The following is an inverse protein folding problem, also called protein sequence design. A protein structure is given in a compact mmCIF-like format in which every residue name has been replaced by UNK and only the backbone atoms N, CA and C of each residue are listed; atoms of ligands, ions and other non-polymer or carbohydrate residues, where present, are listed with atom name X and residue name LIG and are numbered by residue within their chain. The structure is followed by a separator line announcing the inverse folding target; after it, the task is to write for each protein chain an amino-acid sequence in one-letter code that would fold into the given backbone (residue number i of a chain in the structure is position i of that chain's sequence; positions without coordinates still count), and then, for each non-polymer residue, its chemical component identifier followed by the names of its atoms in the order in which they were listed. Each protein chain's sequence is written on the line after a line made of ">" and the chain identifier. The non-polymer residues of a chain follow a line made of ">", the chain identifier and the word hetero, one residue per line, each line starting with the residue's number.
data_IF_136807336396
#
_entry.id   IF_136807336396
#
_cell.length_a   1.000
_cell.length_b   1.000
_cell.length_c   1.000
_cell.angle_alpha   90.00
_cell.angle_beta   90.00
_cell.angle_gamma   90.00
#
_symmetry.space_group_name_H-M   'P 1'
#
loop_
_entity.id
_entity.type
_entity.pdbx_description
1 polymer ?
#
# COMPACT_ATOMS: atom_id res chain seq x y z
N UNK A 1 -6.73 -36.34 8.30
CA UNK A 1 -6.78 -35.73 6.93
C UNK A 1 -6.49 -34.14 6.73
N UNK A 2 -5.54 -33.98 6.27
CA UNK A 2 -4.82 -32.65 5.94
C UNK A 2 -5.36 -32.17 5.04
N UNK A 3 -6.30 -30.86 4.73
CA UNK A 3 -6.84 -30.14 3.90
C UNK A 3 -6.00 -29.48 3.06
N UNK A 4 -6.14 -29.53 1.63
CA UNK A 4 -4.80 -28.79 0.76
C UNK A 4 -5.83 -27.45 0.71
N UNK A 5 -4.77 -26.59 0.80
CA UNK A 5 -5.40 -25.05 0.47
C UNK A 5 -5.13 -24.96 -1.46
N UNK A 6 -6.14 -24.25 -1.70
CA UNK A 6 -6.27 -24.12 -2.82
C UNK A 6 -5.83 -22.69 -3.32
N UNK A 7 -5.33 -21.67 -3.89
CA UNK A 7 -5.17 -20.00 -4.01
C UNK A 7 -4.51 -19.76 -5.44
N UNK A 8 -5.69 -19.58 -5.97
CA UNK A 8 -5.70 -19.16 -7.58
C UNK A 8 -5.50 -17.43 -7.42
N UNK A 9 -4.63 -16.83 -7.98
CA UNK A 9 -4.21 -15.32 -8.80
C UNK A 9 -4.87 -15.37 -9.55
N UNK A 10 -6.01 -14.16 -9.62
CA UNK A 10 -6.62 -14.03 -10.78
C UNK A 10 -6.19 -12.74 -11.41
N UNK A 11 -5.91 -11.94 -12.48
CA UNK A 11 -5.26 -10.86 -13.15
C UNK A 11 -6.24 -10.03 -14.07
N UNK A 12 -6.74 -9.07 -14.08
CA UNK A 12 -7.81 -8.02 -14.55
C UNK A 12 -7.42 -6.59 -14.58
N UNK A 13 -7.92 -5.95 -15.90
CA UNK A 13 -7.29 -4.55 -16.18
C UNK A 13 -9.14 -3.92 -15.91
N UNK A 14 -8.53 -2.47 -15.79
CA UNK A 14 -9.73 -1.59 -15.83
C UNK A 14 -9.82 -0.81 -17.55
N UNK A 15 -11.11 -1.60 -17.69
CA UNK A 15 -11.56 -0.78 -19.55
C UNK A 15 -12.16 0.53 -19.18
N UNK A 16 -12.94 0.63 -18.14
CA UNK A 16 -13.88 1.69 -17.93
C UNK A 16 -13.72 2.70 -16.67
N UNK A 17 -13.30 3.69 -16.72
CA UNK A 17 -13.78 4.81 -15.75
C UNK A 17 -14.93 4.55 -15.02
N UNK A 18 -14.48 4.31 -13.35
CA UNK A 18 -16.01 3.89 -12.61
C UNK A 18 -15.54 4.96 -11.26
N UNK A 19 -16.98 5.59 -10.59
CA UNK A 19 -16.25 5.86 -9.59
C UNK A 19 -17.23 5.31 -8.29
N UNK A 20 -16.93 5.40 -7.37
CA UNK A 20 -18.11 5.22 -6.27
C UNK A 20 -18.19 3.39 -6.45
N UNK A 21 -17.22 2.33 -6.77
CA UNK A 21 -17.69 1.16 -7.12
C UNK A 21 -17.85 0.88 -5.37
N UNK A 22 -18.82 -0.36 -5.58
CA UNK A 22 -19.51 -1.27 -4.66
C UNK A 22 -18.59 -2.62 -4.66
N UNK A 23 -18.13 -2.97 -3.44
CA UNK A 23 -17.77 -4.14 -3.37
C UNK A 23 -17.97 -5.24 -4.08
N UNK A 24 -17.45 -6.07 -4.27
CA UNK A 24 -17.57 -7.28 -5.91
C UNK A 24 -17.31 -8.72 -4.69
N UNK A 25 -18.27 -9.82 -4.99
CA UNK A 25 -18.66 -10.88 -4.12
C UNK A 25 -17.22 -12.09 -5.38
N UNK A 26 -16.90 -12.30 -4.38
CA UNK A 26 -16.09 -13.62 -4.66
C UNK A 26 -17.30 -14.85 -4.03
N UNK A 27 -17.41 -16.26 -5.20
CA UNK A 27 -18.54 -16.76 -4.15
C UNK A 27 -17.65 -18.60 -4.77
N UNK A 28 -17.80 -19.26 -3.71
CA UNK A 28 -17.18 -20.75 -4.14
C UNK A 28 -18.22 -21.56 -4.04
N UNK A 29 -18.44 -22.49 -4.58
CA UNK A 29 -19.76 -23.36 -4.30
C UNK A 29 -19.50 -24.83 -4.66
N UNK A 30 -20.24 -25.99 -4.12
CA UNK A 30 -20.26 -27.67 -4.78
C UNK A 30 -20.88 -27.12 -5.59
N UNK A 31 -20.11 -28.12 -7.10
CA UNK A 31 -21.18 -27.92 -8.13
C UNK A 31 -22.60 -28.50 -8.69
N UNK A 32 -22.42 -29.85 -7.37
CA UNK A 32 -23.29 -30.61 -7.53
C UNK A 32 -24.20 -30.06 -6.12
N UNK A 33 -24.29 -29.71 -5.34
CA UNK A 33 -24.68 -28.87 -4.28
C UNK A 33 -24.60 -27.69 -3.99
N UNK A 34 -25.06 -26.83 -4.48
CA UNK A 34 -25.59 -25.02 -4.24
C UNK A 34 -25.68 -24.72 -2.76
N UNK A 35 -26.24 -25.72 -1.77
CA UNK A 35 -26.28 -24.84 -0.65
C UNK A 35 -25.36 -24.56 -0.46
N UNK A 36 -23.91 -25.92 -0.23
CA UNK A 36 -22.17 -25.44 -0.03
C UNK A 36 -21.79 -25.02 -0.67
N UNK A 37 -22.50 -23.33 -0.43
CA UNK A 37 -21.23 -22.54 -0.90
C UNK A 37 -20.40 -21.55 0.42
N UNK A 38 -19.50 -20.43 -0.20
CA UNK A 38 -19.10 -19.50 1.01
C UNK A 38 -19.11 -17.87 0.11
N UNK A 39 -19.33 -16.71 0.63
CA UNK A 39 -19.02 -15.68 -0.27
C UNK A 39 -18.20 -14.82 0.29
N UNK A 40 -17.14 -13.86 0.23
CA UNK A 40 -16.11 -12.70 -0.09
C UNK A 40 -16.57 -11.88 -0.54
N UNK A 41 -16.50 -11.04 0.22
CA UNK A 41 -16.76 -9.26 -1.12
C UNK A 41 -15.09 -8.69 -0.95
N UNK A 42 -14.51 -8.54 -2.17
CA UNK A 42 -13.40 -7.88 -2.30
C UNK A 42 -13.84 -6.52 -2.58
N UNK A 43 -12.86 -5.66 -2.08
CA UNK A 43 -12.82 -4.18 -2.66
C UNK A 43 -11.78 -4.01 -3.40
N UNK A 44 -12.73 -3.25 -4.81
CA UNK A 44 -11.59 -2.82 -5.99
C UNK A 44 -10.85 -1.25 -5.29
N UNK A 45 -9.65 -0.93 -5.88
CA UNK A 45 -9.31 0.52 -5.30
C UNK A 45 -10.27 1.77 -5.72
N UNK A 46 -10.47 2.34 -4.68
CA UNK A 46 -11.18 3.44 -5.03
C UNK A 46 -11.07 4.42 -5.79
N UNK A 47 -11.99 4.77 -6.67
CA UNK A 47 -11.84 6.07 -7.32
C UNK A 47 -13.16 6.86 -7.53
N UNK A 48 -12.51 8.42 -7.00
CA UNK A 48 -13.40 8.96 -6.94
C UNK A 48 -14.21 9.56 -8.04
N UNK A 49 -14.98 10.53 -7.69
CA UNK A 49 -15.56 11.72 -9.33
C UNK A 49 -14.37 12.23 -9.89
N UNK A 50 -13.86 12.78 -9.16
CA UNK A 50 -12.46 13.95 -9.31
C UNK A 50 -11.66 12.95 -10.45
N UNK A 51 -11.57 11.90 -10.40
CA UNK A 51 -10.46 11.27 -10.41
C UNK A 51 -10.46 10.96 -12.24
N UNK A 52 -11.68 10.65 -11.98
CA UNK A 52 -12.34 10.47 -13.48
C UNK A 52 -13.25 11.76 -14.39
N UNK A 53 -13.41 12.52 -13.65
CA UNK A 53 -14.31 13.60 -14.59
C UNK A 53 -13.48 14.35 -15.40
N UNK A 54 -13.86 14.93 -16.50
CA UNK A 54 -12.75 15.81 -17.34
C UNK A 54 -13.60 17.28 -17.91
N UNK A 55 -13.36 18.05 -17.49
CA UNK A 55 -13.32 19.17 -18.06
C UNK A 55 -15.10 19.71 -17.51
N UNK A 56 -15.89 20.27 -17.92
CA UNK A 56 -17.08 20.70 -17.42
C UNK A 56 -17.92 19.89 -16.98
N UNK A 57 -17.84 18.16 -16.82
CA UNK A 57 -18.16 17.17 -16.41
C UNK A 57 -18.07 17.17 -14.75
N UNK A 58 -16.87 18.11 -14.18
CA UNK A 58 -16.87 17.90 -13.10
C UNK A 58 -17.71 18.59 -12.14
N UNK A 59 -18.17 19.67 -13.05
CA UNK A 59 -19.56 20.80 -12.48
C UNK A 59 -18.07 21.59 -11.39
N UNK A 60 -18.84 21.86 -10.28
CA UNK A 60 -18.54 22.62 -8.94
C UNK A 60 -18.40 21.31 -7.93
N UNK A 61 -18.05 20.19 -8.09
CA UNK A 61 -17.87 18.89 -7.30
C UNK A 61 -16.45 19.21 -6.95
N UNK A 62 -15.34 19.17 -7.34
CA UNK A 62 -14.03 19.02 -7.61
C UNK A 62 -13.10 20.51 -7.51
N UNK A 63 -13.58 21.65 -7.13
CA UNK A 63 -12.82 22.87 -6.57
C UNK A 63 -12.85 23.19 -5.42
N UNK A 64 -12.94 22.34 -4.82
CA UNK A 64 -12.61 22.53 -3.30
C UNK A 64 -11.66 21.99 -2.10
N UNK A 65 -10.72 21.25 -3.38
CA UNK A 65 -9.39 20.50 -2.50
C UNK A 65 -8.49 20.22 -3.81
N UNK A 66 -7.81 21.52 -3.78
CA UNK A 66 -6.07 21.91 -4.10
C UNK A 66 -5.23 20.96 -3.36
N UNK A 67 -5.51 19.89 -3.79
CA UNK A 67 -4.26 18.68 -2.72
C UNK A 67 -4.28 17.43 -3.01
N UNK A 68 -4.05 17.07 -4.19
CA UNK A 68 -3.83 15.20 -3.98
C UNK A 68 -2.46 14.60 -4.90
N UNK A 69 -1.50 15.37 -5.12
CA UNK A 69 -0.90 14.74 -5.31
C UNK A 69 -0.22 13.12 -4.31
N UNK A 70 -0.58 11.92 -4.73
CA UNK A 70 -0.43 11.21 -4.36
C UNK A 70 0.48 10.12 -5.45
N UNK A 71 1.53 10.53 -5.90
CA UNK A 71 2.13 9.62 -6.01
C UNK A 71 2.85 8.67 -5.14
N UNK A 72 2.66 7.95 -4.67
CA UNK A 72 3.29 6.68 -4.18
C UNK A 72 4.38 6.29 -4.66
N UNK A 73 5.40 7.21 -4.64
CA UNK A 73 6.68 6.50 -4.79
C UNK A 73 7.09 5.19 -3.87
N UNK A 74 6.75 4.16 -4.33
CA UNK A 74 7.42 2.88 -3.92
C UNK A 74 9.20 2.54 -4.90
N UNK A 75 9.81 3.15 -4.32
CA UNK A 75 11.44 3.55 -4.07
C UNK A 75 12.08 3.19 -3.24
N UNK A 76 12.05 1.88 -2.15
CA UNK A 76 12.96 1.36 -1.09
C UNK A 76 14.34 1.97 -1.38
N UNK A 77 14.85 3.46 -0.82
CA UNK A 77 16.09 3.47 -0.81
C UNK A 77 16.27 3.87 0.78
N UNK A 78 16.78 2.23 1.48
CA UNK A 78 17.40 2.34 2.48
C UNK A 78 18.89 3.09 2.68
N UNK A 79 18.91 4.09 3.96
CA UNK A 79 20.18 4.30 4.37
C UNK A 79 21.05 5.17 3.68
N UNK A 80 21.89 6.05 4.29
CA UNK A 80 22.57 6.65 5.28
C UNK A 80 22.32 7.81 5.48
N UNK A 81 21.20 8.54 6.44
CA UNK A 81 22.28 10.32 6.71
C UNK A 81 22.84 9.88 8.15
N UNK A 82 24.09 9.87 7.74
CA UNK A 82 25.04 10.09 9.16
C UNK A 82 25.48 11.73 9.55
N UNK A 83 24.35 11.66 10.92
CA UNK A 83 24.18 12.94 11.25
C UNK A 83 25.91 13.02 12.30
N UNK A 84 26.92 13.91 11.40
CA UNK A 84 27.72 14.38 11.29
C UNK A 84 28.63 15.43 12.81
N UNK A 85 27.41 15.08 13.76
CA UNK A 85 27.45 15.96 15.09
C UNK A 85 27.86 14.88 15.79
N UNK A 86 28.12 13.52 15.80
CA UNK A 86 28.41 12.81 16.93
C UNK A 86 29.84 12.41 17.25
N UNK A 87 30.24 12.85 16.09
CA UNK A 87 31.70 12.09 15.80
C UNK A 87 33.05 12.58 17.21
N UNK A 88 32.76 13.73 17.75
CA UNK A 88 33.78 14.29 18.19
C UNK A 88 33.58 13.75 19.78
N UNK A 89 32.13 13.05 20.13
CA UNK A 89 31.98 12.28 21.26
C UNK A 89 32.34 10.92 21.01
N UNK A 90 32.26 10.49 20.22
CA UNK A 90 32.72 8.60 20.17
C UNK A 90 33.91 8.59 19.88
N UNK A 91 34.71 9.22 19.45
CA UNK A 91 36.46 9.86 19.05
C UNK A 91 37.18 9.63 20.47
N UNK A 92 36.26 10.62 21.31
CA UNK A 92 37.10 11.21 22.85
C UNK A 92 36.65 9.64 23.79
N UNK A 93 35.40 8.97 23.75
CA UNK A 93 35.46 8.08 24.35
C UNK A 93 35.96 6.36 24.17
N UNK A 94 36.62 6.70 22.94
CA UNK A 94 37.45 5.70 22.34
C UNK A 94 39.00 5.84 22.81
N UNK A 95 39.19 7.11 22.87
CA UNK A 95 40.78 7.73 23.10
C UNK A 95 41.04 7.41 24.90
N UNK A 96 39.56 7.65 25.39
CA UNK A 96 40.11 7.57 26.47
C UNK A 96 39.62 5.70 27.23
N UNK A 97 39.12 4.94 26.42
CA UNK A 97 39.40 3.36 26.78
C UNK A 97 40.75 3.23 25.91
N UNK A 98 41.36 3.13 25.06
CA UNK A 98 42.43 2.78 24.88
C UNK A 98 43.78 3.40 25.56
N UNK A 99 43.74 4.70 26.35
CA UNK A 99 44.45 5.00 27.11
C UNK A 99 44.35 4.26 28.46
N UNK A 100 43.12 3.52 28.81
CA UNK A 100 42.94 2.98 30.31
C UNK A 100 43.03 1.77 30.40
N UNK A 101 43.34 1.14 29.03
CA UNK A 101 43.91 -0.08 28.84
C UNK A 101 45.51 -0.73 29.04
N UNK A 102 46.06 0.25 29.69
CA UNK A 102 47.76 0.20 29.62
C UNK A 102 47.88 0.83 30.98
N UNK A 103 47.48 0.33 31.89
CA UNK A 103 47.72 0.75 33.63
C UNK A 103 47.08 -0.50 34.01
#
# INVERSE_FOLDING_TARGET
>A
MTRQEYCPTVSAFRTHKVAKQKPVPVTIYDYYDSSRRARVFYEPRVSTLCDICEGEDCGNVCSTSSDSRSDLQSSSSHQHVLSFWALPLVILALARFVVGAER
#
